data_IF_460382095443
#
_entry.id   IF_460382095443
#
_cell.length_a   1.000
_cell.length_b   1.000
_cell.length_c   1.000
_cell.angle_alpha   90.00
_cell.angle_beta   90.00
_cell.angle_gamma   90.00
#
_symmetry.space_group_name_H-M   'P 1'
#
loop_
_entity.id
_entity.type
_entity.pdbx_description
1 polymer ?
#
# COMPACT_ATOMS: atom_id res chain seq x y z
N UNK A 1 -19.96 11.72 -14.87
CA UNK A 1 -19.07 11.25 -13.28
C UNK A 1 -17.78 11.01 -13.11
N UNK A 2 -16.95 12.34 -13.19
CA UNK A 2 -15.48 12.51 -13.10
C UNK A 2 -14.50 12.56 -11.38
N UNK A 3 -15.52 12.93 -10.56
CA UNK A 3 -15.68 12.51 -9.38
C UNK A 3 -16.27 11.85 -8.66
N UNK A 4 -15.55 11.18 -7.48
CA UNK A 4 -16.41 9.58 -7.01
C UNK A 4 -14.80 9.40 -5.94
N UNK A 5 -14.74 8.40 -4.65
CA UNK A 5 -14.44 7.83 -3.97
C UNK A 5 -14.14 6.47 -4.77
N UNK A 6 -12.28 6.06 -4.92
CA UNK A 6 -11.61 5.27 -4.92
C UNK A 6 -11.24 4.58 -3.55
N UNK A 7 -11.31 3.11 -3.23
CA UNK A 7 -11.01 2.54 -2.22
C UNK A 7 -9.24 2.94 -1.97
N UNK A 8 -8.52 2.89 -2.50
CA UNK A 8 -7.35 3.02 -2.42
C UNK A 8 -7.25 4.45 -1.65
N UNK A 9 -7.70 5.70 -1.82
CA UNK A 9 -7.56 6.90 -1.61
C UNK A 9 -8.24 6.80 0.43
N UNK A 10 -9.16 6.08 0.20
CA UNK A 10 -9.96 5.61 1.66
C UNK A 10 -8.84 4.97 2.70
N UNK A 11 -8.00 3.80 1.91
CA UNK A 11 -6.97 2.95 3.07
C UNK A 11 -5.69 4.01 3.31
N UNK A 12 -5.44 5.29 2.22
CA UNK A 12 -4.31 6.02 2.54
C UNK A 12 -4.53 7.02 3.47
N UNK A 13 -6.26 7.80 3.46
CA UNK A 13 -7.10 8.09 5.17
C UNK A 13 -6.74 7.03 6.13
N UNK A 14 -6.65 6.20 6.61
CA UNK A 14 -7.11 5.39 7.32
C UNK A 14 -5.55 5.37 8.02
N UNK A 15 -4.52 5.12 7.24
CA UNK A 15 -3.47 5.13 7.42
C UNK A 15 -2.77 6.41 7.95
N UNK A 16 -3.02 7.52 7.57
CA UNK A 16 -2.95 8.59 8.28
C UNK A 16 -3.12 8.78 9.38
N UNK A 17 -5.09 8.39 9.60
CA UNK A 17 -5.58 8.87 10.96
C UNK A 17 -4.67 7.63 12.02
N UNK A 18 -4.19 6.38 11.48
CA UNK A 18 -3.61 5.74 12.43
C UNK A 18 -1.97 6.36 12.68
N UNK A 19 -1.47 6.77 11.58
CA UNK A 19 -0.19 7.31 12.05
C UNK A 19 -0.62 8.84 13.07
N UNK A 20 -1.34 9.85 12.34
CA UNK A 20 -1.45 11.06 13.42
C UNK A 20 -2.19 10.56 14.85
N UNK A 21 -2.72 9.18 14.90
CA UNK A 21 -3.20 9.04 16.55
C UNK A 21 -1.68 8.81 17.05
N UNK A 22 -0.65 8.15 16.62
CA UNK A 22 0.46 8.10 17.27
C UNK A 22 1.57 9.22 17.92
N UNK A 23 0.95 10.34 16.20
CA UNK A 23 2.22 10.94 16.69
C UNK A 23 1.72 12.41 18.07
N UNK A 24 0.31 12.33 17.68
CA UNK A 24 -0.51 13.12 18.73
C UNK A 24 -0.44 12.32 20.22
N UNK A 25 -0.75 11.42 20.45
CA UNK A 25 -0.79 10.58 21.56
C UNK A 25 -2.37 10.09 21.93
N UNK A 26 -3.61 10.25 20.27
CA UNK A 26 -4.56 10.48 20.70
C UNK A 26 -5.40 9.43 20.06
N UNK A 27 -5.63 8.48 20.93
CA UNK A 27 -6.51 7.09 20.13
C UNK A 27 -7.88 7.11 19.35
N UNK A 28 -8.28 8.63 18.92
CA UNK A 28 -9.84 9.10 18.63
C UNK A 28 -9.50 9.29 17.00
N UNK A 29 -7.77 9.64 16.90
CA UNK A 29 -7.44 9.23 15.05
C UNK A 29 -7.74 8.08 14.78
N UNK A 30 -7.22 6.91 15.48
CA UNK A 30 -7.23 5.44 15.06
C UNK A 30 -8.62 5.02 15.31
N UNK A 31 -9.60 5.36 16.32
CA UNK A 31 -11.07 5.21 16.25
C UNK A 31 -11.49 5.49 15.14
N UNK A 32 -11.64 7.02 14.21
CA UNK A 32 -12.31 7.54 13.22
C UNK A 32 -11.44 6.53 11.92
N UNK A 33 -10.36 5.67 11.87
CA UNK A 33 -9.56 5.30 10.96
C UNK A 33 -10.90 3.60 10.88
N UNK A 34 -11.01 3.22 11.87
CA UNK A 34 -11.90 1.90 12.01
C UNK A 34 -13.18 2.63 11.68
N UNK A 35 -14.23 3.83 12.23
CA UNK A 35 -14.84 3.82 11.64
C UNK A 35 -15.03 3.68 9.84
N UNK A 36 -14.22 4.36 9.17
CA UNK A 36 -13.96 4.37 7.84
C UNK A 36 -13.18 3.55 7.34
N UNK A 37 -12.83 2.33 7.78
CA UNK A 37 -12.81 1.18 7.59
C UNK A 37 -13.89 0.33 7.45
N UNK A 38 -14.41 0.32 8.22
CA UNK A 38 -15.76 -0.28 8.43
C UNK A 38 -17.12 0.53 7.44
N UNK A 39 -17.35 1.50 7.41
CA UNK A 39 -18.05 2.17 6.31
C UNK A 39 -17.68 2.05 5.00
N UNK A 40 -16.13 2.20 4.77
CA UNK A 40 -15.70 1.83 3.58
C UNK A 40 -16.12 0.13 3.14
N UNK A 41 -15.80 -0.43 4.08
CA UNK A 41 -15.78 -1.85 3.60
C UNK A 41 -17.37 -2.13 3.48
N UNK A 42 -18.19 -1.64 4.32
CA UNK A 42 -19.50 -2.11 3.95
C UNK A 42 -20.34 -1.41 2.42
N UNK A 43 -19.59 -0.41 1.95
CA UNK A 43 -19.85 0.39 0.62
C UNK A 43 -19.42 -0.05 -0.49
N UNK A 44 -18.17 -0.91 -0.40
CA UNK A 44 -17.34 -1.19 -1.69
C UNK A 44 -17.31 -2.53 -1.32
N UNK A 45 -17.83 -3.55 -0.35
CA UNK A 45 -17.83 -4.90 -0.93
C UNK A 45 -19.29 -5.27 -1.27
N UNK A 46 -19.53 -6.17 -1.91
CA UNK A 46 -20.70 -6.63 -2.42
C UNK A 46 -20.60 -8.64 -2.46
N UNK A 47 -21.66 -9.48 -2.11
CA UNK A 47 -21.78 -10.71 -2.85
C UNK A 47 -22.22 -10.85 -3.91
N UNK A 48 -21.58 -11.54 -5.41
CA UNK A 48 -22.08 -11.42 -6.36
C UNK A 48 -22.98 -12.50 -6.55
N UNK A 49 -24.16 -12.62 -7.28
CA UNK A 49 -25.07 -13.54 -7.07
C UNK A 49 -24.31 -15.16 -7.60
N UNK A 50 -24.82 -16.05 -6.50
CA UNK A 50 -24.26 -17.74 -6.48
C UNK A 50 -22.86 -17.37 -6.34
N UNK A 51 -21.95 -16.60 -5.86
CA UNK A 51 -20.94 -16.63 -5.12
C UNK A 51 -20.93 -16.88 -3.48
N UNK A 52 -19.71 -17.28 -3.27
CA UNK A 52 -19.46 -17.31 -1.91
C UNK A 52 -18.21 -16.75 -1.47
N UNK A 53 -17.72 -15.65 -2.12
CA UNK A 53 -16.75 -15.19 -1.77
C UNK A 53 -17.28 -13.92 -1.97
N UNK A 54 -16.83 -12.66 -1.73
CA UNK A 54 -17.39 -11.30 -1.90
C UNK A 54 -16.31 -10.54 -2.86
N UNK A 55 -16.51 -9.37 -3.51
CA UNK A 55 -16.11 -8.62 -4.30
C UNK A 55 -16.37 -7.14 -4.01
N UNK A 56 -15.26 -6.40 -4.58
CA UNK A 56 -14.86 -4.78 -4.31
C UNK A 56 -15.68 -3.79 -5.60
N UNK A 57 -15.88 -3.02 -5.29
CA UNK A 57 -16.09 -1.96 -6.31
C UNK A 57 -14.49 -1.35 -6.84
N UNK A 58 -14.32 -0.77 -7.48
CA UNK A 58 -12.41 0.11 -7.74
C UNK A 58 -13.14 1.65 -7.11
N UNK A 59 -14.70 2.17 -7.62
CA UNK A 59 -14.83 3.21 -7.40
C UNK A 59 -16.36 3.75 -7.04
N UNK A 60 -16.76 3.84 -5.95
CA UNK A 60 -18.13 4.50 -5.81
C UNK A 60 -18.07 6.44 -6.01
N UNK A 61 -19.54 6.69 -5.77
CA UNK A 61 -20.47 7.73 -6.30
C UNK A 61 -19.75 8.59 -4.72
N UNK A 62 -19.45 10.02 -4.70
CA UNK A 62 -18.62 11.05 -3.63
C UNK A 62 -19.78 10.71 -2.10
N UNK A 63 -20.87 10.61 -1.99
CA UNK A 63 -21.82 10.06 -1.11
C UNK A 63 -21.58 8.29 -0.87
N UNK A 64 -20.89 7.38 -1.05
CA UNK A 64 -20.67 6.13 -1.57
C UNK A 64 -22.05 5.02 -1.71
N UNK A 65 -23.05 5.80 -2.63
CA UNK A 65 -24.50 5.52 -2.41
C UNK A 65 -25.01 4.35 -3.57
N UNK A 66 -23.75 4.61 -4.65
CA UNK A 66 -23.67 4.13 -5.78
C UNK A 66 -22.19 3.59 -6.70
N UNK A 67 -21.95 2.44 -7.42
CA UNK A 67 -20.75 2.34 -7.76
C UNK A 67 -20.97 2.72 -8.90
N UNK A 68 -19.12 3.68 -8.93
CA UNK A 68 -19.32 4.03 -10.55
C UNK A 68 -18.48 3.92 -11.44
N UNK A 69 -17.54 2.62 -10.81
CA UNK A 69 -17.05 1.26 -11.89
C UNK A 69 -16.81 0.29 -10.67
N UNK A 70 -17.51 -0.66 -11.61
CA UNK A 70 -17.80 -2.29 -11.05
C UNK A 70 -17.03 -3.50 -11.12
N UNK A 71 -15.63 -2.89 -11.69
CA UNK A 71 -14.48 -3.69 -11.73
C UNK A 71 -13.58 -3.48 -10.60
N UNK A 72 -13.07 -4.47 -10.06
CA UNK A 72 -11.95 -4.59 -8.59
C UNK A 72 -10.96 -4.51 -9.08
N UNK A 73 -10.49 -3.24 -8.06
CA UNK A 73 -8.53 -3.21 -8.42
C UNK A 73 -7.72 -4.11 -8.01
N UNK A 74 -7.18 -4.63 -8.38
CA UNK A 74 -6.33 -5.91 -8.30
C UNK A 74 -5.53 -6.45 -7.05
N UNK A 75 -5.10 -4.83 -6.39
CA UNK A 75 -4.48 -4.95 -5.03
C UNK A 75 -5.21 -3.94 -4.46
N UNK A 76 -6.62 -3.61 -4.13
CA UNK A 76 -7.42 -3.11 -3.36
C UNK A 76 -8.19 -4.65 -2.47
N UNK A 77 -8.16 -5.48 -2.32
CA UNK A 77 -8.34 -6.41 -1.17
C UNK A 77 -6.78 -6.81 -0.58
N UNK A 78 -5.82 -6.62 -0.97
CA UNK A 78 -4.90 -6.80 -0.29
C UNK A 78 -4.45 -5.14 0.75
N UNK A 79 -4.37 -4.08 0.13
CA UNK A 79 -4.46 -3.21 0.25
C UNK A 79 -5.67 -3.05 1.71
N UNK A 80 -6.47 -3.60 1.48
CA UNK A 80 -7.82 -3.05 2.75
C UNK A 80 -7.69 -3.85 3.69
N UNK A 81 -6.66 -5.17 3.64
CA UNK A 81 -6.72 -6.41 4.45
C UNK A 81 -5.35 -5.74 5.34
N UNK A 82 -3.73 -5.55 4.78
CA UNK A 82 -3.10 -4.92 5.59
C UNK A 82 -3.45 -3.83 6.60
N UNK A 83 -4.15 -3.05 5.99
CA UNK A 83 -5.10 -1.46 6.25
C UNK A 83 -5.79 -1.76 7.35
N UNK A 84 -6.32 -2.99 7.32
CA UNK A 84 -7.54 -3.05 8.33
C UNK A 84 -6.48 -3.73 9.64
N UNK A 85 -5.56 -4.48 9.73
CA UNK A 85 -4.84 -5.18 10.21
C UNK A 85 -3.92 -3.86 11.09
N UNK A 86 -3.34 -3.57 10.60
CA UNK A 86 -3.15 -2.26 11.07
C UNK A 86 -3.98 -1.34 11.91
N UNK A 87 -4.83 -0.66 11.48
CA UNK A 87 -5.47 0.19 12.67
C UNK A 87 -5.82 -0.82 13.54
N UNK A 88 -6.51 -2.24 13.41
CA UNK A 88 -6.97 -3.07 14.51
C UNK A 88 -5.70 -3.04 15.52
N UNK A 89 -4.65 -3.32 14.81
CA UNK A 89 -3.29 -3.76 16.06
C UNK A 89 -3.08 -2.78 16.94
N UNK A 90 -3.43 -1.30 16.11
CA UNK A 90 -3.16 0.04 17.30
C UNK A 90 -4.51 0.26 18.13
N UNK A 91 -5.43 -0.07 17.58
CA UNK A 91 -6.82 -0.28 18.53
C UNK A 91 -6.36 -0.87 19.74
N UNK A 92 -5.84 -2.12 19.62
CA UNK A 92 -5.78 -3.24 20.90
C UNK A 92 -4.98 -3.18 21.84
N UNK A 93 -3.78 -2.31 21.09
CA UNK A 93 -2.74 -1.84 22.01
C UNK A 93 -3.02 -0.99 22.60
N UNK A 94 -4.38 0.25 22.48
CA UNK A 94 -4.89 1.39 23.14
C UNK A 94 -5.85 1.27 24.12
N UNK A 95 -6.71 0.33 23.56
CA UNK A 95 -7.59 0.11 24.35
C UNK A 95 -7.48 -1.56 25.99
N UNK A 96 -7.45 -0.77 26.93
CA UNK A 96 -7.51 -1.71 27.98
C UNK A 96 -8.83 -2.08 28.57
N UNK A 97 -9.92 -1.85 27.66
CA UNK A 97 -11.57 -2.36 27.70
C UNK A 97 -11.66 -3.45 26.92
N UNK A 98 -12.36 -4.45 27.27
CA UNK A 98 -13.41 -4.85 26.33
C UNK A 98 -14.21 -4.48 25.32
N UNK A 99 -14.99 -4.86 24.30
CA UNK A 99 -15.98 -4.06 23.76
C UNK A 99 -15.97 -3.33 23.02
N UNK A 100 -14.46 -2.89 22.55
CA UNK A 100 -14.70 -1.40 21.46
C UNK A 100 -14.95 -2.06 20.19
N UNK A 101 -14.73 -1.19 19.18
CA UNK A 101 -15.01 -1.19 17.72
C UNK A 101 -14.11 -2.37 17.35
N UNK A 102 -14.32 -3.39 16.55
CA UNK A 102 -13.33 -4.44 15.81
C UNK A 102 -13.61 -4.49 14.23
N UNK A 103 -12.62 -4.81 13.78
CA UNK A 103 -12.37 -5.36 12.08
C UNK A 103 -12.12 -6.76 11.95
N UNK A 104 -12.82 -7.59 13.07
CA UNK A 104 -12.50 -9.39 12.54
C UNK A 104 -13.21 -9.50 10.80
N UNK A 105 -14.15 -9.45 11.27
CA UNK A 105 -15.70 -9.74 9.74
C UNK A 105 -15.11 -9.07 8.50
N UNK A 106 -14.62 -8.03 8.79
CA UNK A 106 -13.89 -7.05 7.71
C UNK A 106 -12.35 -7.48 6.78
N UNK A 107 -11.55 -7.86 8.03
CA UNK A 107 -10.35 -8.66 7.77
C UNK A 107 -10.41 -10.27 7.02
N UNK A 108 -11.24 -10.87 7.78
CA UNK A 108 -11.74 -12.17 7.26
C UNK A 108 -12.27 -11.83 5.59
N UNK A 109 -13.15 -11.25 5.73
CA UNK A 109 -13.85 -10.92 4.06
C UNK A 109 -12.49 -10.45 3.25
N UNK A 110 -11.54 -9.50 3.71
CA UNK A 110 -10.18 -8.89 2.91
C UNK A 110 -9.54 -10.32 2.45
N UNK A 111 -9.29 -11.06 3.64
CA UNK A 111 -8.39 -12.16 3.36
C UNK A 111 -9.01 -13.61 2.49
N UNK A 112 -10.04 -13.47 2.75
CA UNK A 112 -10.92 -14.62 1.95
C UNK A 112 -10.91 -14.17 0.34
N UNK A 113 -10.96 -12.73 0.38
CA UNK A 113 -11.23 -12.15 -1.51
C UNK A 113 -9.43 -12.33 -1.85
N UNK A 114 -8.56 -12.21 -1.23
CA UNK A 114 -6.87 -12.47 -1.38
C UNK A 114 -6.58 -13.84 -1.72
N UNK A 115 -7.24 -14.82 -1.31
CA UNK A 115 -7.16 -16.24 -1.43
C UNK A 115 -7.04 -16.41 -3.38
N UNK A 116 -6.23 -16.78 -3.37
CA UNK A 116 -5.50 -17.31 -4.79
C UNK A 116 -5.25 -16.31 -6.00
N UNK A 117 -5.19 -15.28 -5.08
CA UNK A 117 -5.10 -13.74 -6.44
C UNK A 117 -3.13 -13.61 -6.67
N UNK A 118 -3.09 -13.04 -7.46
CA UNK A 118 -1.85 -13.28 -8.03
C UNK A 118 -1.84 -11.36 -8.03
N UNK A 119 -0.51 -10.91 -7.19
CA UNK A 119 0.06 -9.96 -7.05
C UNK A 119 1.06 -9.20 -8.12
N UNK A 120 1.24 -9.94 -9.08
CA UNK A 120 2.08 -9.86 -10.55
C UNK A 120 0.97 -8.03 -11.29
N UNK A 121 2.08 -6.95 -11.52
CA UNK A 121 1.69 -6.14 -12.22
C UNK A 121 3.14 -5.73 -12.64
N UNK A 122 3.15 -4.95 -14.06
CA UNK A 122 3.73 -4.09 -14.63
C UNK A 122 3.79 -2.63 -14.25
N UNK A 123 2.71 -2.16 -13.28
CA UNK A 123 2.46 -0.63 -13.19
C UNK A 123 3.67 -0.18 -12.54
N UNK A 124 4.34 0.74 -12.38
CA UNK A 124 5.14 1.07 -11.25
C UNK A 124 4.52 1.13 -9.98
N UNK A 125 3.26 1.84 -9.99
CA UNK A 125 2.30 2.56 -8.61
C UNK A 125 1.78 1.31 -8.23
N UNK A 126 1.65 0.37 -8.84
CA UNK A 126 1.05 -1.26 -8.17
C UNK A 126 2.43 -2.06 -7.47
N UNK A 127 3.58 -1.90 -8.13
CA UNK A 127 4.79 -2.37 -7.74
C UNK A 127 5.26 -1.83 -6.16
N UNK A 128 5.38 -0.05 -6.39
CA UNK A 128 5.83 0.40 -5.24
C UNK A 128 4.64 0.48 -4.29
N UNK A 129 3.12 0.31 -4.32
CA UNK A 129 2.15 -0.54 -3.52
C UNK A 129 2.25 -1.57 -2.85
N UNK A 130 2.94 -2.79 -3.87
CA UNK A 130 3.18 -4.25 -2.83
C UNK A 130 4.25 -3.87 -2.53
N UNK A 131 5.28 -3.32 -2.58
CA UNK A 131 6.44 -2.84 -1.66
C UNK A 131 6.19 -2.51 -0.09
N UNK A 132 5.16 -1.15 -0.11
CA UNK A 132 4.36 -0.69 1.11
C UNK A 132 4.23 -1.61 1.54
N UNK A 133 3.01 -2.62 1.14
CA UNK A 133 2.21 -3.54 1.71
C UNK A 133 3.14 -4.33 2.23
N UNK A 134 3.89 -5.06 1.46
CA UNK A 134 4.85 -6.51 2.32
C UNK A 134 5.59 -5.58 3.52
N UNK A 135 6.30 -4.16 3.23
CA UNK A 135 7.00 -3.33 4.40
C UNK A 135 5.63 -3.36 5.61
N UNK A 136 4.46 -2.94 5.72
CA UNK A 136 3.56 -3.42 6.48
C UNK A 136 3.16 -4.61 7.25
N UNK A 137 2.86 -5.52 6.35
CA UNK A 137 2.56 -6.66 6.73
C UNK A 137 4.14 -7.26 7.68
N UNK A 138 5.28 -7.16 7.29
CA UNK A 138 6.45 -7.21 7.70
C UNK A 138 6.44 -6.53 9.46
N UNK A 139 6.03 -5.95 9.32
CA UNK A 139 5.95 -5.49 10.87
C UNK A 139 4.88 -5.55 11.61
N UNK A 140 3.12 -5.80 11.04
CA UNK A 140 2.19 -6.53 11.85
C UNK A 140 3.02 -7.66 12.22
N UNK A 141 3.48 -8.53 11.46
CA UNK A 141 4.31 -10.13 11.53
C UNK A 141 5.22 -9.74 12.80
N UNK A 142 6.21 -8.98 12.63
CA UNK A 142 6.91 -9.07 13.92
C UNK A 142 6.54 -8.44 15.10
N UNK A 143 5.12 -7.71 15.14
CA UNK A 143 4.38 -6.87 16.14
C UNK A 143 3.31 -8.10 16.77
N UNK A 144 3.14 -9.35 16.02
CA UNK A 144 1.99 -10.34 16.50
C UNK A 144 2.91 -11.41 16.91
N UNK A 145 4.01 -11.69 16.43
CA UNK A 145 5.16 -12.66 16.82
C UNK A 145 4.91 -13.38 16.53
N UNK A 146 3.77 -14.21 15.11
CA UNK A 146 3.69 -14.95 14.08
C UNK A 146 4.10 -14.28 12.99
N UNK A 147 4.32 -15.49 11.82
CA UNK A 147 5.20 -15.21 10.80
C UNK A 147 3.74 -16.09 9.58
N UNK A 148 3.66 -14.90 8.79
CA UNK A 148 2.49 -14.63 7.70
C UNK A 148 3.31 -14.76 6.42
N UNK A 149 4.99 -15.34 6.63
CA UNK A 149 5.80 -15.17 5.55
C UNK A 149 5.23 -15.87 4.03
N UNK A 150 4.17 -17.08 3.76
CA UNK A 150 3.42 -17.20 2.83
C UNK A 150 3.00 -15.66 1.73
N UNK A 151 2.53 -15.11 2.45
CA UNK A 151 1.93 -13.76 1.90
C UNK A 151 3.11 -12.72 1.29
N UNK A 152 4.03 -12.28 2.84
CA UNK A 152 5.42 -11.81 2.36
C UNK A 152 6.39 -12.49 1.28
N UNK A 153 6.11 -13.21 1.19
CA UNK A 153 7.44 -13.94 0.36
C UNK A 153 6.70 -13.53 -1.38
N UNK A 154 5.19 -13.96 -1.52
CA UNK A 154 4.47 -13.85 -2.58
C UNK A 154 4.73 -12.08 -2.92
N UNK A 155 4.33 -11.54 -2.00
CA UNK A 155 4.88 -9.83 -2.59
C UNK A 155 5.89 -9.83 -2.71
N UNK A 156 6.55 -9.78 -2.10
CA UNK A 156 8.37 -9.90 -2.98
C UNK A 156 8.81 -10.31 -4.08
N UNK A 157 7.63 -11.60 -4.08
CA UNK A 157 8.42 -12.24 -5.82
C UNK A 157 7.81 -11.39 -6.77
N UNK A 158 6.38 -11.04 -6.49
CA UNK A 158 5.85 -10.54 -7.53
C UNK A 158 6.18 -8.66 -7.53
N UNK A 159 6.70 -8.38 -6.57
CA UNK A 159 7.63 -7.19 -6.48
C UNK A 159 9.07 -6.98 -7.50
N UNK A 160 9.72 -8.09 -7.21
CA UNK A 160 10.48 -8.15 -8.20
C UNK A 160 10.33 -8.64 -9.32
N UNK A 161 9.72 -9.81 -9.70
CA UNK A 161 9.20 -9.66 -11.33
C UNK A 161 9.07 -8.04 -11.84
N UNK A 162 8.00 -7.50 -11.03
CA UNK A 162 7.45 -6.64 -11.77
C UNK A 162 8.65 -5.56 -12.05
N UNK A 163 9.72 -5.14 -10.73
CA UNK A 163 10.43 -4.40 -10.58
C UNK A 163 11.83 -4.53 -11.55
N UNK A 164 11.79 -6.14 -12.18
CA UNK A 164 12.81 -6.29 -13.17
C UNK A 164 12.35 -5.76 -14.92
N UNK A 165 10.94 -6.12 -15.04
CA UNK A 165 10.23 -5.76 -16.33
C UNK A 165 10.20 -4.81 -16.52
N UNK A 166 9.89 -3.94 -15.39
CA UNK A 166 9.96 -1.64 -15.57
C UNK A 166 11.36 -1.35 -16.02
N UNK A 167 12.71 -2.23 -14.97
CA UNK A 167 14.02 -1.69 -15.01
C UNK A 167 14.29 -1.72 -16.58
N UNK A 168 13.83 -3.19 -17.61
CA UNK A 168 14.18 -3.87 -18.66
C UNK A 168 13.58 -2.65 -19.42
N UNK A 169 12.63 -2.25 -19.32
CA UNK A 169 11.52 -1.23 -20.55
C UNK A 169 12.43 -0.14 -20.77
N UNK A 170 11.76 0.67 -21.76
CA UNK A 170 12.07 1.69 -21.83
C UNK A 170 11.17 2.99 -21.36
N UNK A 171 10.46 2.84 -20.54
CA UNK A 171 9.64 3.97 -20.04
C UNK A 171 10.61 4.75 -19.18
N UNK A 172 11.36 4.57 -19.05
CA UNK A 172 12.26 5.42 -18.51
C UNK A 172 13.57 6.95 -19.22
N UNK A 173 13.06 6.12 -20.35
CA UNK A 173 14.10 6.68 -21.25
C UNK A 173 12.95 7.57 -22.41
N UNK A 174 11.55 7.66 -22.26
CA UNK A 174 10.48 8.45 -22.51
C UNK A 174 10.84 9.84 -22.06
N UNK A 175 9.99 10.53 -23.02
CA UNK A 175 9.87 12.24 -23.09
C UNK A 175 9.48 12.38 -21.69
N UNK A 176 9.17 13.72 -20.97
CA UNK A 176 7.92 13.93 -19.80
C UNK A 176 6.92 14.09 -20.11
N UNK A 177 6.00 14.30 -20.93
CA UNK A 177 4.96 14.15 -21.39
C UNK A 177 4.12 12.58 -21.76
N UNK A 178 5.07 11.88 -22.08
CA UNK A 178 4.61 10.36 -22.04
C UNK A 178 4.79 9.58 -21.16
N UNK A 179 5.30 10.05 -19.73
CA UNK A 179 5.53 9.63 -18.54
C UNK A 179 4.53 10.18 -17.42
N UNK A 180 4.05 9.33 -15.86
CA UNK A 180 3.49 9.58 -15.34
C UNK A 180 4.57 9.27 -14.06
N UNK A 181 4.46 10.60 -13.85
CA UNK A 181 5.45 11.23 -12.40
C UNK A 181 4.72 9.93 -10.90
N UNK A 182 3.50 10.24 -10.64
CA UNK A 182 2.63 9.95 -9.63
C UNK A 182 3.04 7.80 -9.46
N UNK A 183 2.89 7.67 -10.64
CA UNK A 183 3.20 6.32 -10.69
C UNK A 183 4.89 5.86 -10.76
N UNK A 184 5.64 6.16 -11.30
CA UNK A 184 7.08 6.54 -10.98
C UNK A 184 7.61 6.50 -9.68
N UNK A 185 6.83 7.90 -8.92
CA UNK A 185 7.26 8.25 -7.74
C UNK A 185 6.85 7.15 -6.77
N UNK A 186 5.12 6.05 -7.02
CA UNK A 186 4.72 5.28 -6.11
C UNK A 186 5.75 3.74 -6.39
N UNK A 187 6.55 3.69 -7.05
CA UNK A 187 7.99 2.83 -7.30
C UNK A 187 8.89 3.73 -6.47
N UNK A 188 9.52 4.61 -6.39
CA UNK A 188 10.25 5.17 -5.49
C UNK A 188 10.01 5.55 -4.01
N UNK A 189 8.87 5.55 -3.86
CA UNK A 189 8.81 5.31 -2.41
C UNK A 189 8.25 3.81 -1.50
N UNK A 190 7.71 2.80 -2.66
CA UNK A 190 7.61 1.54 -1.98
C UNK A 190 9.36 1.07 -2.50
N UNK A 191 10.04 1.17 -2.72
CA UNK A 191 11.88 0.86 -2.89
C UNK A 191 12.55 1.49 -1.68
N UNK A 192 12.14 2.69 -1.45
CA UNK A 192 12.33 3.02 0.28
C UNK A 192 12.46 2.82 1.35
N UNK A 193 10.93 1.62 1.06
CA UNK A 193 10.92 0.75 1.98
C UNK A 193 11.41 -0.25 2.40
N UNK A 194 12.46 -1.07 1.24
CA UNK A 194 13.10 -2.15 1.73
C UNK A 194 14.31 -2.18 2.25
N UNK A 195 14.91 -1.17 2.63
CA UNK A 195 15.89 -0.93 3.60
C UNK A 195 15.25 -0.85 5.57
N UNK A 196 14.24 -0.34 5.06
CA UNK A 196 13.26 -0.37 6.58
C UNK A 196 12.97 -1.71 6.80
N UNK A 197 12.74 -2.55 5.80
CA UNK A 197 11.73 -3.89 6.06
C UNK A 197 13.54 -4.66 6.14
N UNK A 198 14.67 -4.69 5.64
CA UNK A 198 15.47 -5.14 6.20
C UNK A 198 15.75 -5.31 6.72
N UNK A 199 15.76 -4.12 8.06
CA UNK A 199 16.08 -3.90 9.46
C UNK A 199 15.27 -4.34 10.19
N UNK A 200 14.46 -4.72 9.71
CA UNK A 200 13.15 -5.39 10.70
C UNK A 200 13.20 -6.51 10.71
N UNK A 201 13.66 -7.17 9.45
CA UNK A 201 13.99 -8.88 9.63
C UNK A 201 15.15 -9.04 10.10
N UNK A 202 15.91 -8.68 9.87
CA UNK A 202 17.42 -8.84 10.63
C UNK A 202 16.84 -8.40 12.48
N UNK A 203 16.58 -7.43 12.42
CA UNK A 203 16.15 -7.43 14.25
C UNK A 203 15.01 -8.40 14.52
N UNK A 204 14.48 -9.22 14.17
CA UNK A 204 13.66 -10.18 14.78
C UNK A 204 13.70 -11.58 13.82
N UNK A 205 15.41 -12.35 14.58
CA UNK A 205 15.43 -13.58 13.60
C UNK A 205 15.13 -14.72 14.50
N UNK A 206 14.39 -14.59 15.47
CA UNK A 206 13.47 -15.91 15.87
C UNK A 206 12.06 -15.63 14.65
N UNK A 207 11.55 -14.88 14.42
CA UNK A 207 10.59 -15.01 12.98
C UNK A 207 10.71 -15.03 11.67
N UNK A 208 12.33 -13.85 11.38
CA UNK A 208 12.97 -14.44 9.98
C UNK A 208 14.39 -14.58 10.32
N UNK A 209 14.04 -16.32 10.25
CA UNK A 209 15.99 -17.04 10.36
C UNK A 209 16.85 -16.54 9.02
N UNK A 210 17.57 -17.23 9.16
CA UNK A 210 18.77 -16.73 8.46
C UNK A 210 18.28 -17.01 7.37
N UNK A 211 18.25 -18.25 6.94
CA UNK A 211 17.45 -19.52 5.75
C UNK A 211 16.49 -18.96 5.35
N UNK A 212 15.22 -18.13 6.54
CA UNK A 212 14.07 -17.44 5.58
C UNK A 212 14.31 -16.83 4.15
N UNK A 213 13.44 -16.99 3.36
CA UNK A 213 13.26 -16.81 1.62
C UNK A 213 13.46 -15.01 1.81
N UNK A 214 12.64 -14.61 2.63
CA UNK A 214 12.36 -12.79 2.56
C UNK A 214 13.92 -12.26 2.88
N UNK A 215 15.27 -12.36 2.73
CA UNK A 215 16.30 -12.02 3.24
C UNK A 215 16.87 -12.15 1.31
N UNK A 216 16.51 -12.80 0.76
CA UNK A 216 17.78 -13.16 -0.75
C UNK A 216 16.50 -12.08 -1.48
N UNK A 217 15.48 -12.06 -1.44
CA UNK A 217 14.35 -11.33 -2.24
C UNK A 217 14.48 -9.87 -2.23
N UNK A 218 14.50 -9.62 -0.66
CA UNK A 218 14.98 -7.96 -0.10
C UNK A 218 16.53 -7.55 -0.46
N UNK A 219 17.26 -8.37 -0.54
CA UNK A 219 18.84 -8.71 -1.78
C UNK A 219 18.91 -8.57 -2.81
N UNK A 220 17.85 -8.85 -3.35
CA UNK A 220 17.41 -8.70 -4.76
C UNK A 220 16.63 -7.99 -5.19
N UNK A 221 15.76 -7.02 -4.51
CA UNK A 221 15.24 -5.67 -5.00
C UNK A 221 16.20 -4.93 -4.42
N UNK A 222 17.00 -5.00 -3.21
CA UNK A 222 17.97 -3.65 -3.21
C UNK A 222 18.79 -3.19 -4.55
N UNK A 223 18.97 -4.11 -5.15
CA UNK A 223 19.65 -3.83 -6.69
C UNK A 223 18.83 -2.66 -7.78
N UNK A 224 17.75 -2.61 -7.49
CA UNK A 224 16.82 -1.71 -8.18
C UNK A 224 16.88 -0.16 -7.25
N UNK A 225 17.20 -0.43 -5.55
CA UNK A 225 17.58 1.38 -5.15
C UNK A 225 17.74 2.32 -5.75
N UNK A 226 18.60 2.24 -7.07
CA UNK A 226 19.45 3.30 -8.18
C UNK A 226 18.31 3.75 -8.89
N UNK A 227 16.99 3.24 -8.97
CA UNK A 227 16.19 3.79 -9.59
C UNK A 227 15.33 4.60 -8.71
N UNK A 228 15.18 4.77 -7.60
CA UNK A 228 14.71 6.13 -6.52
C UNK A 228 15.28 7.26 -6.85
N UNK A 229 16.89 7.30 -7.02
CA UNK A 229 17.49 8.75 -7.08
C UNK A 229 17.27 9.16 -8.63
N UNK A 230 17.13 8.44 -9.16
CA UNK A 230 16.81 8.48 -10.87
C UNK A 230 15.59 9.20 -10.98
N UNK A 231 14.75 8.50 -10.58
CA UNK A 231 13.11 9.20 -10.79
C UNK A 231 13.17 10.33 -9.82
N UNK A 232 13.12 10.24 -8.87
CA UNK A 232 13.61 11.70 -8.10
C UNK A 232 14.39 13.16 -8.45
N UNK A 233 15.32 12.32 -8.96
CA UNK A 233 16.27 13.58 -9.96
C UNK A 233 15.32 14.24 -11.11
N UNK A 234 15.15 13.50 -11.32
CA UNK A 234 14.33 13.64 -12.91
C UNK A 234 13.06 14.57 -13.04
N UNK A 235 12.04 14.47 -11.86
CA UNK A 235 11.17 14.86 -11.56
C UNK A 235 11.29 16.03 -10.70
N UNK A 236 12.11 15.83 -9.78
CA UNK A 236 12.60 17.64 -9.28
C UNK A 236 13.22 18.58 -10.38
N UNK A 237 13.42 17.84 -11.34
CA UNK A 237 14.33 19.21 -12.61
C UNK A 237 12.70 19.96 -12.83
N UNK A 238 12.37 21.12 -12.56
CA UNK A 238 11.79 21.98 -13.52
C UNK A 238 10.92 21.51 -14.44
N UNK A 239 12.49 21.44 -15.90
CA UNK A 239 12.04 21.57 -17.07
C UNK A 239 11.07 19.99 -17.07
N UNK A 240 11.45 18.96 -16.39
CA UNK A 240 9.94 17.26 -16.25
C UNK A 240 9.28 17.72 -15.97
N UNK A 241 8.79 19.07 -15.23
CA UNK A 241 7.93 19.15 -14.72
C UNK A 241 7.16 20.38 -15.52
N UNK A 242 7.45 20.81 -16.96
CA UNK A 242 6.41 21.91 -17.71
C UNK A 242 5.91 21.25 -18.85
N UNK A 243 5.45 19.91 -18.27
CA UNK A 243 4.76 19.11 -19.60
C UNK A 243 2.96 19.24 -19.47
N UNK A 244 2.68 19.17 -20.05
CA UNK A 244 1.14 18.85 -19.61
C UNK A 244 0.54 17.61 -18.87
N UNK A 245 1.43 16.77 -19.01
CA UNK A 245 0.92 15.49 -18.29
C UNK A 245 1.51 15.51 -16.75
N UNK A 246 2.41 16.34 -16.49
CA UNK A 246 2.55 16.74 -14.97
C UNK A 246 1.27 17.31 -14.26
N UNK A 247 1.00 18.80 -15.25
CA UNK A 247 0.00 19.55 -14.71
C UNK A 247 -1.15 19.21 -14.79
N UNK A 248 -1.59 18.17 -15.45
CA UNK A 248 -3.01 17.70 -15.39
C UNK A 248 -3.23 16.94 -14.44
N UNK A 249 -2.31 16.46 -13.54
CA UNK A 249 -2.27 15.32 -12.02
C UNK A 249 -1.12 16.14 -11.43
N UNK A 250 -1.02 17.51 -11.26
CA UNK A 250 -0.21 18.34 -10.51
C UNK A 250 -0.40 18.07 -8.49
N UNK A 251 -1.46 18.06 -8.00
CA UNK A 251 -1.55 17.00 -7.18
C UNK A 251 -1.58 15.69 -6.17
N UNK A 252 -1.28 15.31 -7.37
CA UNK A 252 -0.88 14.24 -6.73
C UNK A 252 0.62 13.55 -6.87
N UNK A 253 1.03 14.39 -7.86
CA UNK A 253 2.35 14.49 -8.43
C UNK A 253 3.13 15.14 -7.60
N UNK A 254 2.87 16.09 -7.06
CA UNK A 254 3.31 16.68 -5.89
C UNK A 254 3.49 15.90 -4.53
N UNK A 255 2.29 15.34 -4.18
CA UNK A 255 2.49 14.70 -2.75
C UNK A 255 3.05 13.27 -3.06
N UNK A 256 3.37 12.59 -4.63
CA UNK A 256 4.14 11.26 -4.51
C UNK A 256 5.45 12.02 -4.38
N UNK A 257 6.01 13.03 -4.71
CA UNK A 257 7.15 13.55 -5.07
C UNK A 257 7.31 14.18 -3.24
N UNK A 258 6.92 14.68 -3.28
CA UNK A 258 7.16 15.03 -1.27
C UNK A 258 7.33 13.37 -0.46
N UNK A 259 6.08 12.74 -0.80
CA UNK A 259 6.15 11.17 0.07
C UNK A 259 7.67 10.77 -0.21
N UNK A 260 7.89 10.88 -1.61
CA UNK A 260 9.55 9.95 -1.98
C UNK A 260 10.81 10.72 -1.53
N UNK A 261 10.47 11.86 -1.13
CA UNK A 261 11.69 12.59 -0.54
C UNK A 261 12.07 12.63 0.92
N UNK A 262 10.78 12.58 1.51
CA UNK A 262 10.64 12.61 2.71
C UNK A 262 10.07 11.08 3.13
N UNK A 263 10.35 9.70 2.86
CA UNK A 263 9.16 8.38 3.57
C UNK A 263 8.78 8.28 4.35
N UNK A 264 9.69 8.82 5.46
CA UNK A 264 9.09 9.00 6.93
C UNK A 264 7.98 8.73 7.33
N UNK A 265 7.43 9.90 7.02
CA UNK A 265 6.39 10.37 7.36
C UNK A 265 4.93 9.20 6.99
N UNK A 266 5.48 8.70 5.79
CA UNK A 266 4.62 7.27 5.40
C UNK A 266 4.61 6.01 5.67
N UNK A 267 6.06 6.16 5.71
CA UNK A 267 6.62 4.77 6.00
C UNK A 267 6.87 4.02 7.25
N UNK A 268 6.93 5.21 8.42
CA UNK A 268 7.31 4.61 9.73
C UNK A 268 5.61 4.15 10.27
N UNK A 269 5.93 2.43 10.20
CA UNK A 269 5.18 1.84 11.30
C UNK A 269 5.44 1.58 12.56
N UNK A 270 4.32 2.24 13.53
CA UNK A 270 5.52 1.89 14.87
C UNK A 270 4.13 0.96 15.70
#
# INVERSE_FOLDING_TARGET
DRDGQYYHYLTKWMHALNRVSRAAGNPTYNRWAMELAQRAHATFTYLPKRASVKRMYWKMSIDLSRPLVPSMGQHDPLDGLITYRQVQAASKRDSQKPGGLDLDSEIADMAEMCEGMTWDTGDPLGIGGLLCDAHRAAHLSAAAGSEESHLLVNLLESSLRGVGNFARGSSLMLAPDERLAFRELGLSIGLRALQRMQRLVEGHPRLFGKTHPVHAKIKSLMRYQPLCEGVEKFWLDPVSRENETWKAHREINMVMLATSLAPDGFLTIS
#
